data_IF_177003336871
#
_entry.id   IF_177003336871
#
_cell.length_a   1.000
_cell.length_b   1.000
_cell.length_c   1.000
_cell.angle_alpha   90.00
_cell.angle_beta   90.00
_cell.angle_gamma   90.00
#
_symmetry.space_group_name_H-M   'P 1'
#
loop_
_entity.id
_entity.type
_entity.pdbx_description
1 polymer ?
#
# COMPACT_ATOMS: atom_id res chain seq x y z
N UNK A 1 -14.59 40.98 -49.81
CA UNK A 1 -15.65 39.22 -49.46
C UNK A 1 -15.27 38.81 -50.60
N UNK A 2 -14.76 37.05 -49.71
CA UNK A 2 -15.16 36.16 -50.83
C UNK A 2 -15.19 34.75 -49.93
N UNK A 3 -16.64 34.39 -50.46
CA UNK A 3 -17.07 33.08 -49.35
C UNK A 3 -16.43 32.00 -50.05
N UNK A 4 -15.99 31.41 -48.75
CA UNK A 4 -15.18 29.76 -49.13
C UNK A 4 -16.05 28.91 -48.16
N UNK A 5 -16.62 27.93 -48.96
CA UNK A 5 -17.50 26.79 -48.71
C UNK A 5 -16.37 25.58 -48.73
N UNK A 6 -16.48 25.01 -47.29
CA UNK A 6 -15.79 23.80 -46.76
C UNK A 6 -17.13 22.83 -46.01
N UNK A 7 -17.50 21.88 -46.31
CA UNK A 7 -17.83 20.89 -45.81
C UNK A 7 -16.69 19.44 -45.06
N UNK A 8 -17.01 19.24 -44.28
CA UNK A 8 -16.85 18.31 -43.57
C UNK A 8 -15.50 17.38 -43.65
N UNK A 9 -14.62 17.43 -42.96
CA UNK A 9 -14.00 15.85 -42.37
C UNK A 9 -13.87 16.05 -40.78
N UNK A 10 -13.94 15.61 -39.81
CA UNK A 10 -13.84 15.52 -38.24
C UNK A 10 -13.92 14.20 -37.55
N UNK A 11 -13.25 13.06 -38.52
CA UNK A 11 -13.05 11.46 -37.81
C UNK A 11 -11.67 11.01 -37.64
N UNK A 12 -10.95 10.85 -36.45
CA UNK A 12 -9.82 10.49 -36.12
C UNK A 12 -9.56 10.80 -34.87
N UNK A 13 -9.18 10.61 -33.56
CA UNK A 13 -8.38 10.05 -32.58
C UNK A 13 -8.97 9.96 -31.23
N UNK A 14 -9.57 9.41 -30.54
CA UNK A 14 -9.76 8.36 -29.63
C UNK A 14 -8.96 7.05 -29.69
N UNK A 15 -8.25 6.36 -29.97
CA UNK A 15 -8.07 5.03 -29.95
C UNK A 15 -6.52 5.28 -29.18
N UNK A 16 -5.70 5.68 -28.63
CA UNK A 16 -4.33 5.63 -28.56
C UNK A 16 -4.00 5.63 -26.71
N UNK A 17 -4.94 5.13 -25.92
CA UNK A 17 -4.74 5.17 -24.86
C UNK A 17 -5.26 3.50 -24.16
N UNK A 18 -5.28 2.73 -24.91
CA UNK A 18 -5.88 1.63 -24.92
C UNK A 18 -5.16 0.12 -24.61
N UNK A 19 -3.52 0.16 -25.49
CA UNK A 19 -2.56 -0.49 -25.82
C UNK A 19 -1.72 -1.25 -24.42
N UNK A 20 -0.84 0.16 -23.72
CA UNK A 20 0.01 -0.19 -23.01
C UNK A 20 -0.47 -0.65 -21.69
N UNK A 21 -1.56 -0.98 -21.47
CA UNK A 21 -1.91 -1.48 -19.69
C UNK A 21 -1.95 -2.94 -20.35
N UNK A 22 -2.46 -3.56 -21.04
CA UNK A 22 -2.62 -5.12 -21.51
C UNK A 22 -1.44 -5.49 -21.92
N UNK A 23 -0.38 -4.73 -22.49
CA UNK A 23 1.03 -5.13 -22.61
C UNK A 23 1.93 -5.45 -21.98
N UNK A 24 1.56 -4.63 -20.91
CA UNK A 24 2.83 -5.07 -19.46
C UNK A 24 2.24 -6.33 -18.61
N UNK A 25 1.24 -7.03 -19.21
CA UNK A 25 1.19 -8.26 -18.28
C UNK A 25 1.28 -9.08 -18.42
N UNK A 26 1.14 -9.45 -20.04
CA UNK A 26 1.59 -10.81 -20.57
C UNK A 26 2.82 -11.47 -20.12
N UNK A 27 3.60 -11.02 -19.85
CA UNK A 27 5.19 -11.42 -19.11
C UNK A 27 5.31 -11.56 -18.06
N UNK A 28 4.72 -11.99 -16.93
CA UNK A 28 4.90 -11.58 -15.76
C UNK A 28 4.44 -13.78 -15.17
N UNK A 29 5.08 -14.33 -15.46
CA UNK A 29 4.94 -15.44 -15.50
C UNK A 29 5.55 -16.03 -13.82
N UNK A 30 4.15 -16.09 -12.56
CA UNK A 30 4.64 -16.45 -11.49
C UNK A 30 5.66 -17.66 -11.35
N UNK A 31 5.92 -18.49 -11.88
CA UNK A 31 6.43 -19.61 -12.07
C UNK A 31 7.89 -20.08 -11.55
N UNK A 32 8.31 -18.56 -11.68
CA UNK A 32 10.10 -18.27 -11.43
C UNK A 32 10.20 -17.28 -10.02
N UNK A 33 8.98 -17.06 -9.01
CA UNK A 33 9.05 -16.56 -7.96
C UNK A 33 9.87 -17.48 -6.53
N UNK A 34 11.28 -16.69 -6.44
CA UNK A 34 12.14 -17.82 -5.60
C UNK A 34 10.70 -17.83 -4.14
N UNK A 35 10.48 -19.54 -4.03
CA UNK A 35 10.07 -19.67 -2.74
C UNK A 35 10.99 -19.00 -1.75
N UNK A 36 10.06 -18.35 -1.26
CA UNK A 36 10.75 -17.29 0.32
C UNK A 36 10.78 -18.40 1.33
N UNK A 37 12.25 -19.09 0.92
CA UNK A 37 12.12 -19.70 2.71
C UNK A 37 12.37 -19.14 3.95
N UNK A 38 11.86 -17.93 3.72
CA UNK A 38 11.49 -17.32 5.66
C UNK A 38 10.77 -18.27 6.37
N UNK A 39 11.19 -19.47 6.80
CA UNK A 39 10.61 -20.34 7.93
C UNK A 39 9.98 -19.10 9.10
N UNK A 40 8.61 -18.57 8.56
CA UNK A 40 7.90 -17.57 9.84
C UNK A 40 7.31 -18.52 10.69
N UNK A 41 7.84 -17.98 12.10
CA UNK A 41 6.82 -18.23 12.80
C UNK A 41 5.44 -18.54 12.64
N UNK A 42 4.80 -19.16 12.77
CA UNK A 42 3.35 -19.17 12.60
C UNK A 42 2.75 -18.44 13.57
N UNK A 43 2.46 -16.49 13.26
CA UNK A 43 1.97 -16.09 13.30
C UNK A 43 0.28 -16.29 13.72
N UNK A 44 -0.07 -17.12 14.81
CA UNK A 44 -1.60 -17.67 15.25
C UNK A 44 -2.34 -16.39 15.23
N UNK A 45 -2.10 -15.87 14.17
CA UNK A 45 -3.69 -14.88 12.98
C UNK A 45 -4.79 -16.07 13.18
N UNK A 46 -5.30 -16.31 14.87
CA UNK A 46 -6.39 -16.44 15.49
C UNK A 46 -7.88 -16.90 14.02
N UNK A 47 -7.53 -18.34 13.62
CA UNK A 47 -8.23 -18.59 12.48
C UNK A 47 -9.58 -18.25 12.55
N UNK A 48 -10.16 -17.67 12.26
CA UNK A 48 -11.41 -17.46 11.99
C UNK A 48 -12.47 -18.43 12.15
N UNK A 49 -13.18 -19.27 13.15
CA UNK A 49 -13.79 -20.76 13.49
C UNK A 49 -14.46 -20.22 11.84
N UNK A 50 -13.95 -21.23 11.14
CA UNK A 50 -14.29 -21.45 9.56
C UNK A 50 -15.55 -21.57 9.48
N UNK A 51 -16.66 -21.79 10.19
CA UNK A 51 -17.87 -22.01 10.45
C UNK A 51 -18.84 -21.10 10.33
N UNK A 52 -18.09 -20.21 11.07
CA UNK A 52 -19.03 -18.86 11.22
C UNK A 52 -18.71 -17.75 10.11
N UNK A 53 -17.82 -17.94 9.71
CA UNK A 53 -17.48 -16.26 8.29
C UNK A 53 -18.51 -16.77 7.38
N UNK A 54 -18.22 -18.07 7.50
CA UNK A 54 -19.22 -18.54 5.81
C UNK A 54 -20.96 -18.38 6.28
N UNK A 55 -21.28 -18.55 7.30
CA UNK A 55 -22.70 -18.39 7.45
C UNK A 55 -22.85 -16.68 7.68
N UNK A 56 -21.82 -15.89 7.61
CA UNK A 56 -22.02 -14.60 7.89
C UNK A 56 -22.27 -13.84 6.74
N UNK A 57 -21.70 -14.37 5.55
CA UNK A 57 -21.27 -13.45 4.33
C UNK A 57 -22.35 -14.58 3.93
N UNK A 58 -23.25 -15.61 3.66
CA UNK A 58 -24.42 -16.12 3.29
C UNK A 58 -25.60 -14.90 3.71
N UNK A 59 -25.74 -14.95 5.22
CA UNK A 59 -26.55 -13.77 5.69
C UNK A 59 -26.67 -12.42 4.55
N UNK A 60 -25.11 -12.15 4.25
CA UNK A 60 -25.07 -10.66 4.02
C UNK A 60 -25.26 -10.36 2.36
N UNK A 61 -25.25 -11.82 1.66
CA UNK A 61 -25.45 -12.24 0.09
C UNK A 61 -26.34 -13.44 -0.43
N UNK A 62 -27.67 -13.58 0.10
CA UNK A 62 -27.90 -14.85 0.11
C UNK A 62 -28.33 -15.26 -1.63
N UNK A 63 -28.02 -13.90 -2.18
CA UNK A 63 -28.45 -14.57 -3.70
C UNK A 63 -27.14 -13.81 -4.64
N UNK A 64 -26.24 -13.99 -4.23
CA UNK A 64 -24.30 -13.74 -4.54
C UNK A 64 -23.69 -14.54 -5.27
N UNK A 65 -22.47 -14.41 -5.98
CA UNK A 65 -22.00 -15.81 -6.38
C UNK A 65 -21.04 -16.06 -4.88
N UNK A 66 -21.04 -15.39 -4.39
CA UNK A 66 -20.70 -16.04 -2.71
C UNK A 66 -21.30 -16.62 -1.53
N UNK A 67 -22.65 -16.96 -2.22
CA UNK A 67 -23.82 -18.01 -1.50
C UNK A 67 -23.15 -19.45 -1.77
N UNK A 68 -22.78 -19.73 -2.06
CA UNK A 68 -22.33 -21.62 -2.61
C UNK A 68 -22.10 -22.11 -1.75
N UNK A 69 -22.39 -22.96 -0.80
CA UNK A 69 -21.31 -23.85 0.01
C UNK A 69 -20.16 -24.91 -0.56
N UNK A 70 -20.39 -24.86 -2.46
CA UNK A 70 -19.22 -25.86 -3.06
C UNK A 70 -18.08 -25.09 -2.45
N UNK A 71 -17.96 -23.48 -3.15
CA UNK A 71 -16.83 -22.82 -3.27
C UNK A 71 -16.09 -22.28 -1.74
N UNK A 72 -16.65 -22.35 -0.26
CA UNK A 72 -16.62 -22.67 0.62
C UNK A 72 -15.70 -23.28 1.23
N UNK A 73 -16.28 -24.84 0.48
CA UNK A 73 -15.76 -26.07 0.99
C UNK A 73 -14.63 -26.29 0.34
N UNK A 74 -14.31 -25.96 -1.11
CA UNK A 74 -12.77 -25.69 -1.62
C UNK A 74 -12.13 -25.03 -1.14
N UNK A 75 -12.64 -23.77 -0.44
CA UNK A 75 -11.33 -23.01 0.36
C UNK A 75 -10.77 -23.79 1.00
N UNK A 76 -11.35 -24.55 1.97
CA UNK A 76 -11.12 -25.48 3.05
C UNK A 76 -10.21 -26.20 2.67
N UNK A 77 -10.35 -27.17 1.39
CA UNK A 77 -9.45 -27.94 0.75
C UNK A 77 -8.19 -27.87 0.71
N UNK A 78 -7.96 -26.76 0.49
CA UNK A 78 -6.57 -26.23 0.05
C UNK A 78 -5.68 -26.63 -1.38
N UNK A 79 -4.50 -26.25 -1.81
CA UNK A 79 -3.89 -26.34 -2.84
C UNK A 79 -4.41 -26.04 -3.89
N UNK A 80 -4.36 -27.07 -4.89
CA UNK A 80 -5.36 -27.12 -6.08
C UNK A 80 -6.36 -26.97 -6.46
N UNK A 81 -7.37 -27.67 -5.63
CA UNK A 81 -8.74 -27.41 -5.07
C UNK A 81 -8.83 -25.98 -4.93
N UNK A 82 -8.40 -25.21 -3.74
CA UNK A 82 -8.64 -24.05 -3.59
C UNK A 82 -8.34 -23.20 -4.62
N UNK A 83 -6.91 -23.27 -5.49
CA UNK A 83 -6.57 -22.24 -6.19
C UNK A 83 -7.65 -22.36 -7.40
N UNK A 84 -8.29 -23.36 -8.01
CA UNK A 84 -9.49 -23.44 -9.25
C UNK A 84 -10.55 -22.65 -8.44
N UNK A 85 -10.98 -23.06 -7.26
CA UNK A 85 -11.92 -22.64 -6.89
C UNK A 85 -12.23 -21.07 -7.09
N UNK A 86 -10.55 -20.22 -6.30
CA UNK A 86 -10.64 -19.01 -6.25
C UNK A 86 -10.35 -18.55 -7.87
N UNK A 87 -10.00 -19.15 -8.80
CA UNK A 87 -9.64 -18.56 -10.36
C UNK A 87 -11.09 -18.42 -10.60
N UNK A 88 -12.17 -19.51 -10.45
CA UNK A 88 -13.50 -19.40 -10.99
C UNK A 88 -14.11 -18.64 -10.16
N UNK A 89 -14.24 -18.29 -9.40
CA UNK A 89 -15.23 -17.48 -8.89
C UNK A 89 -14.65 -15.79 -8.53
N UNK A 90 -13.56 -15.59 -8.76
CA UNK A 90 -12.65 -14.15 -9.16
C UNK A 90 -13.49 -13.86 -10.36
N UNK A 91 -13.40 -14.72 -11.99
CA UNK A 91 -13.89 -14.46 -12.98
C UNK A 91 -15.14 -14.62 -12.70
N UNK A 92 -16.01 -15.10 -11.88
CA UNK A 92 -17.18 -14.98 -12.15
C UNK A 92 -17.97 -13.76 -11.70
N UNK A 93 -17.45 -13.38 -10.52
CA UNK A 93 -17.58 -11.62 -9.76
C UNK A 93 -17.25 -10.99 -10.87
N UNK A 94 -16.38 -11.17 -11.08
CA UNK A 94 -15.77 -9.96 -12.01
C UNK A 94 -16.46 -10.18 -13.60
N UNK A 95 -17.11 -11.00 -13.74
CA UNK A 95 -18.00 -10.80 -15.43
C UNK A 95 -19.51 -9.85 -14.28
N UNK A 96 -19.29 -9.69 -13.65
CA UNK A 96 -20.66 -8.81 -12.79
C UNK A 96 -20.65 -7.13 -13.32
N UNK A 97 -21.97 -7.11 -14.24
CA UNK A 97 -21.94 -5.58 -14.56
C UNK A 97 -22.48 -4.57 -13.95
N UNK A 98 -22.18 -4.83 -12.40
CA UNK A 98 -23.05 -3.96 -11.30
C UNK A 98 -21.94 -4.01 -10.45
N UNK A 99 -20.77 -2.22 -11.03
CA UNK A 99 -19.52 -2.07 -10.24
C UNK A 99 -19.18 -2.43 -8.59
N UNK A 100 -20.68 -1.59 -8.00
CA UNK A 100 -20.52 -1.74 -6.31
C UNK A 100 -20.61 -3.03 -6.05
N UNK A 101 -21.40 -4.19 -6.48
CA UNK A 101 -21.77 -4.96 -6.09
C UNK A 101 -20.50 -6.17 -6.43
N UNK A 102 -19.74 -6.35 -7.66
CA UNK A 102 -18.73 -6.44 -7.87
C UNK A 102 -17.25 -6.25 -6.81
N UNK A 103 -17.63 -4.80 -6.48
CA UNK A 103 -16.15 -4.71 -5.38
C UNK A 103 -16.71 -5.19 -4.07
N UNK A 104 -17.66 -4.95 -3.82
CA UNK A 104 -18.07 -5.50 -2.41
C UNK A 104 -18.11 -7.03 -2.28
N UNK A 105 -18.50 -7.84 -3.66
CA UNK A 105 -18.04 -9.58 -3.38
C UNK A 105 -16.70 -10.00 -3.69
N UNK A 106 -15.69 -8.61 -4.02
CA UNK A 106 -14.50 -9.63 -4.38
C UNK A 106 -13.48 -8.77 -2.94
N UNK A 107 -14.01 -7.77 -2.16
CA UNK A 107 -13.25 -7.50 -1.22
C UNK A 107 -13.58 -8.92 -0.48
N UNK A 108 -15.15 -8.94 0.10
CA UNK A 108 -15.60 -10.28 0.69
C UNK A 108 -14.66 -11.85 0.69
N UNK A 109 -14.88 -11.90 -0.47
CA UNK A 109 -13.61 -13.04 -0.89
C UNK A 109 -12.55 -12.81 -0.86
N UNK A 110 -11.91 -11.38 -0.86
CA UNK A 110 -10.12 -11.29 -0.11
C UNK A 110 -9.86 -11.11 1.09
N UNK A 111 -11.20 -11.00 2.07
CA UNK A 111 -11.24 -11.36 3.67
C UNK A 111 -10.59 -12.65 4.21
N UNK A 112 -10.38 -13.79 2.52
CA UNK A 112 -10.07 -15.26 3.28
C UNK A 112 -9.29 -15.52 2.26
N UNK A 113 -8.14 -14.61 1.64
CA UNK A 113 -7.36 -14.40 1.25
C UNK A 113 -6.01 -15.19 2.05
N UNK A 114 -5.43 -16.31 1.17
CA UNK A 114 -3.83 -17.26 1.89
C UNK A 114 -2.61 -17.12 0.98
N UNK A 115 -1.41 -17.19 1.41
CA UNK A 115 -0.24 -17.29 0.96
C UNK A 115 -0.65 -18.57 -0.24
N UNK A 116 -0.33 -17.73 -1.53
CA UNK A 116 -0.24 -18.59 -2.84
C UNK A 116 -1.82 -18.38 -3.66
N UNK A 117 -2.68 -17.54 -2.95
CA UNK A 117 -3.82 -17.55 -3.89
C UNK A 117 -3.71 -16.18 -4.56
N UNK A 118 -2.66 -15.48 -4.57
CA UNK A 118 -2.18 -14.66 -5.76
C UNK A 118 -2.68 -14.78 -7.08
N UNK A 119 -1.60 -16.08 -7.66
CA UNK A 119 -1.60 -16.18 -8.79
C UNK A 119 -3.47 -16.80 -9.61
N UNK A 120 -3.41 -17.29 -8.65
CA UNK A 120 -5.06 -18.27 -9.08
C UNK A 120 -6.01 -17.03 -8.91
N UNK A 121 -6.45 -15.79 -7.95
CA UNK A 121 -7.25 -15.08 -8.36
C UNK A 121 -6.63 -14.01 -9.50
N UNK A 122 -5.38 -13.62 -9.71
CA UNK A 122 -4.71 -12.74 -11.28
C UNK A 122 -5.27 -13.86 -12.33
N UNK A 123 -5.15 -14.65 -12.39
CA UNK A 123 -5.51 -15.82 -13.35
C UNK A 123 -6.91 -15.56 -14.16
N UNK A 124 -7.94 -15.41 -12.86
CA UNK A 124 -9.26 -15.33 -13.05
C UNK A 124 -9.62 -13.53 -13.39
N UNK A 125 -9.02 -12.77 -13.14
CA UNK A 125 -8.82 -11.47 -13.15
C UNK A 125 -8.50 -11.59 -15.34
N UNK A 126 -7.30 -11.75 -15.74
CA UNK A 126 -6.68 -12.32 -17.08
C UNK A 126 -7.68 -12.65 -17.97
N UNK A 127 -8.85 -13.80 -17.08
CA UNK A 127 -9.49 -14.50 -18.17
C UNK A 127 -10.56 -13.34 -18.13
N UNK A 128 -11.24 -12.50 -17.86
CA UNK A 128 -12.11 -11.56 -17.89
C UNK A 128 -11.87 -10.31 -18.62
N UNK A 129 -10.41 -9.90 -18.44
CA UNK A 129 -9.70 -8.79 -19.25
C UNK A 129 -9.40 -8.97 -20.58
N UNK A 130 -9.04 -10.50 -20.80
CA UNK A 130 -9.28 -11.18 -22.54
C UNK A 130 -10.92 -10.99 -22.94
N UNK A 131 -12.25 -10.72 -22.08
CA UNK A 131 -13.14 -10.41 -22.80
C UNK A 131 -13.72 -9.09 -22.50
N UNK A 132 -12.62 -8.25 -22.70
CA UNK A 132 -12.82 -6.65 -22.36
C UNK A 132 -12.90 -5.98 -21.08
N UNK A 133 -13.41 -6.67 -20.02
CA UNK A 133 -13.64 -6.22 -18.60
C UNK A 133 -12.33 -5.45 -18.28
N UNK A 134 -12.42 -4.59 -17.38
CA UNK A 134 -11.61 -3.38 -17.00
C UNK A 134 -11.81 -3.27 -15.16
N UNK A 135 -10.68 -4.05 -14.59
CA UNK A 135 -10.38 -4.40 -12.95
C UNK A 135 -9.83 -3.67 -12.14
N UNK A 136 -9.61 -1.88 -12.32
CA UNK A 136 -8.23 -1.77 -11.73
C UNK A 136 -8.65 -1.51 -10.11
N UNK A 137 -9.60 -1.45 -9.55
CA UNK A 137 -9.85 -1.07 -8.59
C UNK A 137 -9.31 -2.56 -7.81
N UNK A 138 -10.34 -4.04 -8.42
CA UNK A 138 -10.36 -5.03 -7.67
C UNK A 138 -9.00 -5.71 -7.93
N UNK A 139 -8.13 -5.36 -8.95
CA UNK A 139 -6.45 -5.11 -8.82
C UNK A 139 -5.80 -4.80 -7.69
N UNK A 140 -6.00 -3.25 -7.28
CA UNK A 140 -5.45 -2.64 -6.18
C UNK A 140 -6.08 -3.14 -5.01
N UNK A 141 -7.04 -3.38 -4.62
CA UNK A 141 -7.63 -4.49 -3.69
C UNK A 141 -7.07 -5.95 -3.41
N UNK A 142 -6.86 -6.58 -4.30
CA UNK A 142 -5.99 -7.79 -4.63
C UNK A 142 -4.78 -7.85 -4.07
N UNK A 143 -4.01 -6.89 -4.49
CA UNK A 143 -2.65 -6.12 -4.33
C UNK A 143 -2.07 -6.05 -2.90
N UNK A 144 -3.32 -4.97 -2.38
CA UNK A 144 -3.19 -4.60 -1.12
C UNK A 144 -3.31 -5.56 -0.09
N UNK A 145 -4.27 -7.18 -0.69
CA UNK A 145 -4.73 -7.78 0.89
C UNK A 145 -3.53 -8.96 0.32
N UNK A 146 -2.54 -9.18 -0.05
CA UNK A 146 -1.78 -9.60 -0.84
C UNK A 146 -0.74 -9.43 -0.72
N UNK A 147 -0.15 -8.24 -0.04
CA UNK A 147 0.84 -7.54 0.76
C UNK A 147 0.88 -8.05 1.79
N UNK A 148 -0.03 -7.62 2.49
CA UNK A 148 -0.38 -8.53 4.21
C UNK A 148 0.16 -9.44 4.38
N UNK A 149 -0.51 -10.54 3.05
CA UNK A 149 -0.03 -11.78 3.45
C UNK A 149 1.14 -12.37 2.82
N UNK A 150 1.86 -11.90 1.82
CA UNK A 150 3.13 -12.38 0.74
C UNK A 150 3.37 -11.29 0.63
N UNK A 151 3.73 -10.21 1.23
CA UNK A 151 4.36 -8.94 0.72
C UNK A 151 5.71 -9.14 -0.24
N UNK A 152 6.19 -10.18 -0.08
CA UNK A 152 7.69 -10.14 -0.52
C UNK A 152 7.74 -10.66 -1.99
N UNK A 153 6.21 -11.45 -2.23
CA UNK A 153 5.93 -12.04 -3.50
C UNK A 153 5.29 -10.66 -4.62
N UNK A 154 4.37 -9.77 -3.49
CA UNK A 154 3.60 -8.33 -4.27
C UNK A 154 5.09 -7.44 -4.59
N UNK A 155 6.39 -7.45 -3.99
CA UNK A 155 6.89 -6.56 -4.07
C UNK A 155 7.78 -6.63 -4.95
N UNK A 156 8.11 -7.91 -5.82
CA UNK A 156 8.25 -8.79 -6.64
C UNK A 156 8.27 -7.81 -8.18
N UNK A 157 7.05 -8.48 -7.87
CA UNK A 157 5.91 -8.04 -9.10
C UNK A 157 6.49 -6.45 -9.39
N UNK A 158 5.94 -5.55 -8.51
CA UNK A 158 6.46 -4.34 -8.17
C UNK A 158 7.76 -3.75 -8.86
N UNK A 159 9.03 -4.65 -8.31
CA UNK A 159 10.40 -4.40 -9.07
C UNK A 159 10.33 -5.03 -10.19
N UNK A 160 9.52 -5.98 -10.95
CA UNK A 160 9.65 -6.09 -12.16
C UNK A 160 8.78 -5.27 -13.24
N UNK A 161 7.71 -4.46 -12.45
CA UNK A 161 6.74 -3.44 -13.35
C UNK A 161 8.03 -2.24 -13.65
N UNK A 162 8.52 -1.81 -12.17
CA UNK A 162 9.37 -0.63 -12.68
C UNK A 162 11.01 -0.82 -13.08
N UNK A 163 11.32 -2.22 -13.43
CA UNK A 163 12.62 -2.49 -14.22
C UNK A 163 13.17 -1.41 -15.28
N UNK A 164 12.36 -1.16 -16.08
CA UNK A 164 12.60 -0.17 -17.13
C UNK A 164 12.73 1.52 -16.48
N UNK A 165 13.71 1.68 -17.37
CA UNK A 165 13.80 3.36 -17.13
C UNK A 165 12.64 4.04 -17.54
N UNK A 166 11.94 4.83 -16.46
CA UNK A 166 10.64 5.36 -16.81
C UNK A 166 9.39 5.05 -17.10
N UNK A 167 9.58 4.09 -16.28
CA UNK A 167 8.35 3.31 -15.80
C UNK A 167 7.26 3.92 -14.99
N UNK A 168 6.51 4.03 -14.50
CA UNK A 168 5.43 5.15 -13.82
C UNK A 168 5.65 4.08 -12.71
N UNK A 169 5.94 4.66 -11.45
CA UNK A 169 5.40 4.12 -9.83
C UNK A 169 3.89 4.28 -10.05
N UNK A 170 2.85 3.22 -9.37
CA UNK A 170 1.86 3.25 -9.12
C UNK A 170 1.67 3.81 -7.21
N UNK A 171 0.35 4.29 -7.19
CA UNK A 171 0.37 4.96 -5.92
C UNK A 171 -0.25 3.49 -4.69
N UNK A 172 -0.39 2.46 -5.83
CA UNK A 172 -0.90 1.01 -4.92
C UNK A 172 0.66 0.53 -4.45
N UNK A 173 1.51 0.47 -5.03
CA UNK A 173 2.60 0.37 -4.99
C UNK A 173 3.28 0.62 -3.40
N UNK A 174 3.28 2.27 -2.95
CA UNK A 174 3.09 2.55 -2.05
C UNK A 174 2.04 2.15 -0.98
N UNK A 175 1.19 1.75 -1.14
CA UNK A 175 -0.01 1.21 -0.01
C UNK A 175 0.32 0.14 0.43
N UNK A 176 0.99 -1.17 -1.14
CA UNK A 176 1.48 -2.35 -0.52
C UNK A 176 2.76 -2.41 0.19
N UNK A 177 3.93 -1.64 0.20
CA UNK A 177 4.48 -1.44 0.87
C UNK A 177 4.42 -1.12 2.57
N UNK A 178 3.43 -0.15 2.45
CA UNK A 178 3.26 0.54 4.15
C UNK A 178 2.31 -0.99 4.45
N UNK A 179 1.69 -1.63 3.47
CA UNK A 179 0.67 -3.06 4.70
C UNK A 179 1.63 -4.06 4.69
N UNK A 180 2.39 -4.51 3.67
CA UNK A 180 4.00 -5.16 3.90
C UNK A 180 4.76 -4.96 5.71
N UNK A 181 4.96 -4.06 5.30
CA UNK A 181 5.86 -3.40 6.49
C UNK A 181 5.60 -3.35 7.80
N UNK A 182 4.22 -3.22 7.46
CA UNK A 182 3.39 -3.53 8.67
C UNK A 182 3.45 -4.55 9.76
N UNK A 183 3.24 -5.70 8.64
CA UNK A 183 2.89 -7.25 8.66
C UNK A 183 4.55 -7.80 9.32
N UNK A 184 5.39 -7.58 8.41
CA UNK A 184 6.85 -7.77 8.33
C UNK A 184 8.09 -6.98 8.19
N UNK A 185 8.43 -5.71 8.85
CA UNK A 185 8.94 -4.95 9.32
C UNK A 185 10.49 -5.56 8.84
N UNK A 186 11.12 -6.96 8.91
CA UNK A 186 12.40 -6.96 8.59
C UNK A 186 12.32 -7.20 7.12
N UNK A 187 11.36 -8.14 6.76
CA UNK A 187 11.41 -8.72 5.17
C UNK A 187 11.39 -7.04 4.26
N UNK A 188 10.35 -6.57 4.92
CA UNK A 188 10.08 -5.09 3.95
C UNK A 188 11.80 -4.17 3.84
N UNK A 189 12.04 -4.01 4.84
CA UNK A 189 13.43 -3.13 5.00
C UNK A 189 14.12 -3.97 4.08
N UNK A 190 14.71 -5.36 4.43
CA UNK A 190 15.69 -5.90 3.60
C UNK A 190 15.34 -6.12 2.31
N UNK A 191 14.30 -5.89 1.81
CA UNK A 191 13.96 -5.64 0.39
C UNK A 191 14.11 -4.70 -0.05
N UNK A 192 13.55 -3.10 0.62
CA UNK A 192 13.66 -1.96 0.18
C UNK A 192 15.23 -1.88 -0.03
N UNK A 193 16.17 -2.25 0.92
CA UNK A 193 17.48 -1.73 1.43
C UNK A 193 18.26 -2.50 -0.39
N UNK A 194 17.97 -3.87 -0.73
CA UNK A 194 18.26 -4.54 -2.45
C UNK A 194 17.77 -3.69 -3.51
N UNK A 195 16.89 -2.55 -3.04
CA UNK A 195 16.56 -1.64 -4.46
C UNK A 195 17.78 -1.13 -4.66
N UNK A 196 18.42 -0.86 -6.21
CA UNK A 196 19.12 0.13 -6.45
C UNK A 196 18.76 1.22 -6.78
N UNK A 197 19.31 2.72 -6.34
CA UNK A 197 19.33 4.11 -5.85
C UNK A 197 18.11 4.62 -7.05
N UNK A 198 17.28 4.98 -7.05
CA UNK A 198 16.37 5.38 -8.01
C UNK A 198 14.96 5.57 -7.77
N UNK A 199 14.14 6.34 -8.54
CA UNK A 199 12.79 6.37 -8.25
C UNK A 199 11.56 5.59 -7.45
N UNK A 200 11.93 4.19 -8.02
CA UNK A 200 11.45 3.51 -7.33
C UNK A 200 11.98 3.28 -5.95
N UNK A 201 12.71 3.49 -5.53
CA UNK A 201 13.54 2.84 -4.03
C UNK A 201 13.05 4.30 -2.99
N UNK A 202 13.29 5.80 -3.83
CA UNK A 202 12.97 6.82 -3.18
C UNK A 202 11.17 6.98 -3.06
N UNK A 203 10.31 6.42 -4.05
CA UNK A 203 9.24 6.58 -3.77
C UNK A 203 8.38 5.80 -2.72
N UNK A 204 9.09 4.50 -1.96
CA UNK A 204 8.65 3.88 -1.16
C UNK A 204 9.34 3.52 -0.05
N UNK A 205 10.39 4.83 -0.11
CA UNK A 205 10.52 4.85 1.11
C UNK A 205 9.91 5.79 2.55
N UNK A 206 8.94 6.13 2.32
CA UNK A 206 7.83 7.32 2.64
C UNK A 206 6.73 6.28 3.33
N UNK A 207 6.29 5.38 2.47
CA UNK A 207 5.57 3.86 2.48
C UNK A 207 6.38 3.12 3.59
N UNK A 208 7.18 2.78 3.71
CA UNK A 208 8.22 1.57 4.27
C UNK A 208 8.16 2.79 5.50
N UNK A 209 8.54 3.79 5.75
CA UNK A 209 8.41 3.85 7.27
C UNK A 209 7.23 4.28 7.81
N UNK A 210 6.18 4.84 7.20
CA UNK A 210 4.46 4.66 7.53
C UNK A 210 3.84 3.11 8.00
N UNK A 211 4.19 2.69 7.31
CA UNK A 211 4.25 1.35 7.90
C UNK A 211 4.15 0.38 9.13
N UNK A 212 6.00 0.30 9.24
CA UNK A 212 6.61 0.19 10.28
C UNK A 212 5.99 1.48 11.54
N UNK A 213 5.95 2.56 11.57
CA UNK A 213 5.52 3.23 12.42
C UNK A 213 4.08 3.24 13.23
N UNK A 214 2.72 2.24 12.21
CA UNK A 214 1.68 2.12 12.52
C UNK A 214 1.52 1.38 13.56
N UNK A 215 2.91 -0.05 13.87
CA UNK A 215 2.86 -0.36 15.33
C UNK A 215 4.48 -0.14 15.88
N UNK A 216 4.88 0.75 15.33
CA UNK A 216 6.48 0.46 16.30
C UNK A 216 6.91 2.02 15.73
N UNK A 217 6.75 3.02 16.46
CA UNK A 217 7.02 4.46 15.48
C UNK A 217 8.84 4.65 15.86
N UNK A 218 9.48 4.07 17.21
CA UNK A 218 11.03 3.74 17.40
C UNK A 218 11.49 3.08 16.50
N UNK A 219 11.17 1.44 16.35
CA UNK A 219 11.03 0.48 14.75
C UNK A 219 11.37 1.51 13.49
N UNK A 220 10.77 2.70 13.04
CA UNK A 220 10.14 2.84 12.41
C UNK A 220 11.39 4.03 12.50
N UNK A 221 11.80 4.70 13.15
CA UNK A 221 13.14 5.45 13.63
C UNK A 221 14.07 4.70 12.97
N UNK A 222 14.26 4.04 13.99
CA UNK A 222 15.78 2.73 13.22
C UNK A 222 16.04 2.79 11.75
N UNK A 223 14.97 2.79 11.26
CA UNK A 223 14.69 1.91 9.62
C UNK A 223 15.12 3.32 8.77
N UNK A 224 14.42 4.35 9.40
CA UNK A 224 14.91 5.81 8.95
C UNK A 224 16.22 6.29 8.69
N UNK A 225 16.63 5.53 10.23
CA UNK A 225 18.30 5.62 9.72
C UNK A 225 19.24 5.33 8.68
N UNK A 226 18.57 4.62 8.13
CA UNK A 226 19.40 4.34 6.78
C UNK A 226 19.36 5.49 5.38
N UNK A 227 18.31 6.04 5.96
CA UNK A 227 17.96 7.47 5.12
C UNK A 227 19.28 8.07 5.06
N UNK A 228 19.54 9.33 3.51
CA UNK A 228 19.99 10.21 3.75
C UNK A 228 19.46 11.31 4.67
N UNK A 229 19.91 12.28 5.18
CA UNK A 229 19.55 13.07 6.46
C UNK A 229 18.15 13.90 5.56
N UNK A 230 17.91 14.23 4.67
CA UNK A 230 17.18 15.08 3.77
C UNK A 230 15.72 14.19 3.57
N UNK A 231 16.40 12.87 2.93
CA UNK A 231 15.06 11.77 3.28
C UNK A 231 14.56 11.52 4.51
N UNK A 232 15.51 11.01 5.52
CA UNK A 232 14.69 11.13 7.23
C UNK A 232 14.11 11.78 7.55
N UNK A 233 14.24 13.64 6.97
CA UNK A 233 13.38 14.89 7.56
C UNK A 233 12.36 14.92 6.59
N UNK A 234 12.14 14.12 5.44
CA UNK A 234 10.63 14.04 4.84
C UNK A 234 10.15 13.10 5.36
N UNK A 235 10.02 12.21 6.58
CA UNK A 235 9.37 11.24 6.88
C UNK A 235 9.32 11.66 8.74
N UNK A 236 10.04 12.49 9.06
CA UNK A 236 9.63 13.10 10.20
C UNK A 236 8.37 13.82 10.90
N UNK A 237 7.44 14.17 10.14
CA UNK A 237 5.99 13.93 10.14
C UNK A 237 5.00 13.10 10.75
N UNK A 238 5.38 11.99 9.58
CA UNK A 238 4.78 10.80 10.23
C UNK A 238 4.92 9.71 11.44
N UNK A 239 6.30 10.31 11.86
CA UNK A 239 7.36 9.72 13.01
C UNK A 239 6.58 10.62 14.38
N UNK A 240 6.87 11.66 13.56
CA UNK A 240 6.03 12.80 15.34
C UNK A 240 4.05 12.37 15.29
N UNK A 241 3.39 12.24 14.45
CA UNK A 241 2.12 11.55 14.35
C UNK A 241 2.04 10.27 14.90
N UNK A 242 2.73 9.21 14.68
CA UNK A 242 3.08 7.88 14.80
C UNK A 242 3.68 7.80 16.68
N UNK A 243 4.16 8.63 17.19
CA UNK A 243 4.39 9.27 18.27
C UNK A 243 3.91 9.67 19.20
N UNK A 244 3.28 10.69 18.66
CA UNK A 244 2.13 11.00 19.16
C UNK A 244 0.76 10.31 19.99
N UNK A 245 0.21 9.33 18.77
CA UNK A 245 -0.47 8.00 19.07
C UNK A 245 -0.24 6.97 19.97
N UNK A 246 1.26 6.68 20.15
CA UNK A 246 1.70 5.87 20.74
C UNK A 246 1.99 6.38 22.42
N UNK A 247 2.42 7.62 22.48
CA UNK A 247 2.61 8.24 23.89
C UNK A 247 2.16 9.61 24.03
N UNK A 248 0.85 10.11 23.46
CA UNK A 248 0.77 11.18 23.61
C UNK A 248 1.92 12.11 22.65
N UNK A 249 1.38 13.25 22.73
CA UNK A 249 2.19 14.83 22.27
C UNK A 249 3.51 15.04 23.16
N UNK A 250 3.74 14.66 24.35
CA UNK A 250 4.62 14.60 24.42
C UNK A 250 6.07 13.58 24.70
N UNK A 251 5.18 12.50 24.42
CA UNK A 251 6.61 11.36 23.62
C UNK A 251 7.01 11.79 22.17
N UNK A 252 5.94 12.58 21.63
CA UNK A 252 6.92 13.04 19.84
C UNK A 252 7.65 14.35 20.38
N UNK A 253 7.45 15.11 21.03
CA UNK A 253 8.09 16.26 21.77
C UNK A 253 9.61 15.53 22.61
N UNK A 254 9.82 14.57 23.27
CA UNK A 254 10.82 14.14 23.79
C UNK A 254 11.81 13.19 22.36
N UNK A 255 10.86 12.03 21.70
CA UNK A 255 11.63 11.74 20.73
C UNK A 255 12.50 13.08 19.51
N UNK A 256 11.72 14.09 18.98
CA UNK A 256 12.22 15.00 18.66
C UNK A 256 13.20 15.68 19.56
N UNK A 257 13.37 16.08 20.73
CA UNK A 257 14.03 16.86 21.64
C UNK A 257 15.87 15.49 21.55
N UNK A 258 15.33 14.27 21.67
CA UNK A 258 16.34 13.25 21.71
C UNK A 258 17.23 13.35 20.54
N UNK A 259 17.07 13.65 19.40
CA UNK A 259 17.52 13.20 18.15
C UNK A 259 18.95 14.51 18.17
N UNK A 260 19.66 13.71 17.35
CA UNK A 260 21.36 14.38 17.37
C UNK A 260 21.56 15.97 16.36
N UNK A 261 22.60 16.44 16.85
CA UNK A 261 22.88 17.41 15.71
C UNK A 261 22.75 16.77 14.63
N UNK A 262 23.24 15.51 13.71
CA UNK A 262 23.04 15.77 12.11
C UNK A 262 21.94 15.29 12.18
N UNK A 263 20.59 15.68 12.75
CA UNK A 263 19.55 15.42 12.29
C UNK A 263 18.86 16.67 12.56
N UNK A 264 18.81 18.19 12.29
CA UNK A 264 18.58 19.64 12.79
C UNK A 264 17.78 19.28 11.96
N UNK A 265 17.63 18.82 10.21
CA UNK A 265 16.42 19.01 9.43
C UNK A 265 15.27 17.89 9.76
N UNK A 266 15.32 17.08 10.37
CA UNK A 266 14.32 15.87 10.71
C UNK A 266 14.02 16.74 12.26
N UNK A 267 14.67 17.25 13.33
CA UNK A 267 14.44 17.92 14.63
C UNK A 267 13.12 19.38 14.08
N UNK A 268 13.66 20.46 12.98
CA UNK A 268 12.75 21.22 11.97
C UNK A 268 11.72 20.79 11.76
N UNK A 269 11.46 19.76 10.96
CA UNK A 269 10.15 18.88 10.38
C UNK A 269 9.24 18.59 11.48
N UNK A 270 9.76 17.89 12.22
CA UNK A 270 9.46 17.30 13.39
C UNK A 270 8.62 18.87 14.22
N UNK A 271 9.45 19.66 14.27
CA UNK A 271 8.75 21.00 15.36
C UNK A 271 7.44 21.31 14.72
N UNK A 272 7.99 21.87 13.14
CA UNK A 272 7.25 22.57 12.18
C UNK A 272 5.26 21.10 12.31
N UNK A 273 5.48 20.26 12.14
CA UNK A 273 4.62 19.33 12.60
C UNK A 273 3.72 19.13 13.77
N UNK A 274 4.56 19.25 14.70
CA UNK A 274 3.81 18.97 16.42
C UNK A 274 3.02 20.94 16.71
N UNK A 275 4.33 22.06 15.89
CA UNK A 275 3.32 23.36 16.49
C UNK A 275 2.07 23.31 15.46
N UNK A 276 2.18 22.49 14.32
CA UNK A 276 0.86 23.14 13.57
C UNK A 276 -0.62 22.14 14.06
N UNK A 277 0.05 21.03 14.28
CA UNK A 277 -1.10 19.73 15.13
C UNK A 277 -1.14 20.38 16.60
N UNK A 278 -0.17 21.22 17.46
CA UNK A 278 -0.86 22.00 18.74
C UNK A 278 -1.61 22.95 18.18
N UNK A 279 -1.31 24.16 17.38
CA UNK A 279 -1.90 25.05 17.23
C UNK A 279 -3.62 24.81 16.92
N UNK A 280 -4.28 23.44 16.46
CA UNK A 280 -5.02 23.43 16.34
C UNK A 280 -5.86 22.89 17.65
N UNK A 281 -5.15 22.12 18.84
CA UNK A 281 -5.71 21.82 19.72
C UNK A 281 -5.53 22.80 20.74
N UNK A 282 -4.49 23.86 20.80
CA UNK A 282 -4.25 24.00 22.05
C UNK A 282 -3.10 25.48 21.84
N UNK A 283 -3.18 26.38 21.21
CA UNK A 283 -2.49 27.25 21.20
C UNK A 283 -1.16 27.73 22.43
N UNK A 284 -1.87 27.65 23.75
CA UNK A 284 -1.03 27.92 24.90
C UNK A 284 0.38 26.70 24.78
N UNK A 285 -0.04 25.80 24.74
CA UNK A 285 1.13 24.75 24.20
C UNK A 285 1.85 24.48 23.14
N UNK A 286 1.09 25.01 22.03
CA UNK A 286 2.48 25.63 21.14
C UNK A 286 3.04 26.55 21.20
N UNK A 287 3.12 27.87 22.04
CA UNK A 287 3.65 28.65 22.44
C UNK A 287 4.44 28.34 23.28
N UNK A 288 4.66 27.72 24.56
CA UNK A 288 5.43 26.62 25.35
C UNK A 288 6.51 25.94 24.70
N UNK A 289 5.86 25.21 23.47
CA UNK A 289 6.71 23.98 22.63
C UNK A 289 7.94 24.95 22.10
N UNK A 290 7.34 26.04 21.32
CA UNK A 290 8.36 27.52 20.65
C UNK A 290 9.44 28.26 21.40
N UNK A 291 8.64 28.73 22.42
CA UNK A 291 9.50 28.82 23.52
C UNK A 291 10.68 28.09 24.14
N UNK A 292 10.28 26.66 24.55
CA UNK A 292 11.53 26.08 24.67
C UNK A 292 11.95 25.52 23.67
N UNK A 293 12.22 25.85 22.52
CA UNK A 293 13.10 25.66 21.30
C UNK A 293 13.98 26.87 20.65
N UNK A 294 13.59 27.47 20.70
CA UNK A 294 13.64 28.85 20.61
C UNK A 294 15.20 29.15 20.34
N UNK A 295 15.58 29.14 21.52
CA UNK A 295 17.54 29.24 21.85
C UNK A 295 18.18 27.88 21.06
N UNK A 296 17.74 27.12 20.31
CA UNK A 296 18.80 26.00 20.08
C UNK A 296 19.31 26.46 18.59
N UNK A 297 20.42 25.66 18.41
CA UNK A 297 21.28 26.02 17.46
C UNK A 297 20.58 25.89 16.17
N UNK A 298 20.06 24.73 16.08
CA UNK A 298 19.01 24.05 14.89
C UNK A 298 17.98 24.90 14.54
N UNK A 299 17.42 25.87 15.36
CA UNK A 299 16.18 26.53 15.38
C UNK A 299 15.94 27.78 14.41
N UNK A 300 17.23 28.39 14.25
CA UNK A 300 17.16 29.42 13.59
C UNK A 300 16.92 29.31 12.21
N UNK A 301 16.68 27.90 11.61
CA UNK A 301 16.23 27.83 10.11
C UNK A 301 14.71 27.03 10.03
N UNK A 302 14.16 27.09 11.01
CA UNK A 302 12.86 26.09 11.20
C UNK A 302 11.87 27.45 11.06
N UNK A 303 10.88 26.47 9.89
CA UNK A 303 9.89 27.59 9.40
C UNK A 303 9.02 28.09 10.65
N UNK A 304 9.14 27.12 11.67
CA UNK A 304 7.88 27.43 13.17
C UNK A 304 7.98 28.47 13.76
N UNK A 305 9.42 29.58 13.88
CA UNK A 305 10.10 30.43 14.16
C UNK A 305 9.72 31.69 13.67
N UNK A 306 9.28 31.58 12.43
CA UNK A 306 8.78 32.35 11.65
C UNK A 306 7.43 32.89 11.39
N UNK A 307 6.69 32.35 11.73
CA UNK A 307 4.96 32.67 11.71
C UNK A 307 4.61 33.54 13.13
#
# INVERSE_FOLDING_TARGET
>A
MPRFSGKSFCLGLLVGAVTAWAGLHQGVRFGNLPASAAKKPAVHLTQPIAGSASNAIKEFFPQGPLGEEAFWKALRQGGTTRATALREKASEILASSRPYSRRRWFAAMLEHYQGGDLEAIHEGMMAQEKLGGRFNKEYEQMMERAAEVEGAVVMEIVRKENSKEGSPVHEWHARCMADWSASDKAGAVAWWNALPDGNLRDHLAGSLIEGIATSSPSAAWEAALMFDPVQRANVAPELVKAFARDRGLEGSVEWMAGLGPEDSGTKSRALEELADHMHHIDHSRQAELIERFVSEPWAENCPAFRR
#
